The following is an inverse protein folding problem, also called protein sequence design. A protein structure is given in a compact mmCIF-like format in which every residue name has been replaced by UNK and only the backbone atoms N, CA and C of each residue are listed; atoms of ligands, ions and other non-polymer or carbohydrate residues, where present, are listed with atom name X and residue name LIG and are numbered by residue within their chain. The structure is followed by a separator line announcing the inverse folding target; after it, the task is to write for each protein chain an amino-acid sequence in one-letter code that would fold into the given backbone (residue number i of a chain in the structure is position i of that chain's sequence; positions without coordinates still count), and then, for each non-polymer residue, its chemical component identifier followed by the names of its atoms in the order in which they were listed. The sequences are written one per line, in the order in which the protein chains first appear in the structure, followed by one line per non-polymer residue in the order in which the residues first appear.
data_IF_234617749311
#
_entry.id   IF_234617749311
#
_cell.length_a   1.000
_cell.length_b   1.000
_cell.length_c   1.000
_cell.angle_alpha   90.00
_cell.angle_beta   90.00
_cell.angle_gamma   90.00
#
_symmetry.space_group_name_H-M   'P 1'
#
loop_
_entity.id
_entity.type
_entity.pdbx_description
1 polymer ?
#
# COMPACT_ATOMS: atom_id res chain seq x y z
N UNK A 1 -5.70 17.71 11.08
CA UNK A 1 -6.56 16.45 10.75
C UNK A 1 -7.07 16.25 9.24
N UNK A 2 -7.20 15.28 8.61
CA UNK A 2 -7.55 15.07 7.35
C UNK A 2 -8.61 14.32 7.17
N UNK A 3 -9.92 14.95 6.21
CA UNK A 3 -11.00 14.56 6.29
C UNK A 3 -10.54 13.76 4.61
N UNK A 4 -11.49 12.39 5.12
CA UNK A 4 -11.66 11.43 3.64
C UNK A 4 -12.99 11.33 3.59
N UNK A 5 -13.31 10.69 2.18
CA UNK A 5 -14.37 10.59 1.63
C UNK A 5 -14.97 9.24 0.91
N UNK A 6 -15.15 8.57 0.29
CA UNK A 6 -15.35 7.31 0.11
C UNK A 6 -15.19 7.15 -1.55
N UNK A 7 -15.27 8.30 -2.34
CA UNK A 7 -14.55 8.56 -3.45
C UNK A 7 -12.93 7.97 -3.64
N UNK A 8 -12.19 9.01 -2.21
CA UNK A 8 -11.07 8.58 -2.26
C UNK A 8 -10.27 6.91 -2.16
N UNK A 9 -11.54 6.23 -1.67
CA UNK A 9 -11.55 5.01 -1.55
C UNK A 9 -10.74 4.24 -2.74
N UNK A 10 -10.03 3.53 -2.73
CA UNK A 10 -9.24 2.89 -4.42
C UNK A 10 -9.31 1.32 -3.54
N UNK A 11 -8.89 1.10 -1.92
CA UNK A 11 -8.48 -0.37 -1.95
C UNK A 11 -9.04 -0.81 -0.55
N UNK A 12 -9.72 -1.82 -0.62
CA UNK A 12 -10.29 -2.97 1.09
C UNK A 12 -9.81 -3.74 0.73
N UNK A 13 -9.04 -4.06 2.12
CA UNK A 13 -7.93 -5.17 2.39
C UNK A 13 -9.17 -5.48 3.90
N UNK A 14 -8.42 -6.92 4.06
CA UNK A 14 -8.97 -7.50 5.54
C UNK A 14 -9.04 -6.22 6.62
N UNK A 15 -7.63 -6.10 6.76
CA UNK A 15 -7.58 -5.35 8.06
C UNK A 15 -7.55 -3.83 7.76
N UNK A 16 -7.20 -3.26 6.95
CA UNK A 16 -7.28 -2.02 6.46
C UNK A 16 -8.19 -1.57 4.95
N UNK A 17 -8.13 -0.41 4.79
CA UNK A 17 -8.66 0.64 4.24
C UNK A 17 -7.48 1.30 3.30
N UNK A 18 -7.57 1.47 2.19
CA UNK A 18 -6.70 2.39 1.71
C UNK A 18 -7.31 3.41 0.52
N UNK A 19 -6.70 4.80 1.04
CA UNK A 19 -7.33 6.00 0.25
C UNK A 19 -6.31 6.48 -0.33
N UNK A 20 -6.57 7.71 -1.37
CA UNK A 20 -6.03 8.57 -1.76
C UNK A 20 -5.94 9.75 -0.70
N UNK A 21 -4.85 10.34 -0.89
CA UNK A 21 -4.56 11.28 0.17
C UNK A 21 -5.04 12.68 -1.12
N UNK A 22 -6.07 14.15 -0.23
CA UNK A 22 -6.81 14.35 -0.53
C UNK A 22 -6.35 15.50 -1.77
N UNK A 23 -5.31 16.04 -0.32
CA UNK A 23 -4.35 16.92 -1.27
C UNK A 23 -2.68 16.87 -1.98
N UNK A 24 -2.53 15.33 -1.99
CA UNK A 24 -1.77 14.73 -2.45
C UNK A 24 -1.81 13.62 -3.46
N UNK A 25 -1.66 13.56 -4.32
CA UNK A 25 -2.03 12.66 -5.25
C UNK A 25 -0.73 11.70 -5.54
N UNK A 26 0.27 11.89 -4.95
CA UNK A 26 1.49 10.78 -4.77
C UNK A 26 0.75 9.85 -3.69
N UNK A 27 0.82 10.27 -2.96
CA UNK A 27 0.37 9.67 -1.35
C UNK A 27 -1.31 8.86 -1.41
N UNK A 28 -0.70 8.02 -0.59
CA UNK A 28 -2.33 7.34 0.05
C UNK A 28 -2.02 7.24 1.89
N UNK A 29 -3.36 6.90 2.23
CA UNK A 29 -3.22 6.78 3.65
C UNK A 29 -4.23 5.22 3.34
N UNK A 30 -3.60 4.79 4.49
CA UNK A 30 -4.23 2.97 4.95
C UNK A 30 -4.83 3.39 6.45
N UNK A 31 -5.85 2.85 6.90
CA UNK A 31 -6.37 3.13 7.85
C UNK A 31 -6.89 1.71 8.16
N UNK A 32 -7.14 1.37 9.69
CA UNK A 32 -7.31 0.23 10.13
C UNK A 32 -9.26 0.06 10.21
N UNK A 33 -9.46 -0.76 10.11
CA UNK A 33 -10.98 -1.03 9.90
C UNK A 33 -11.37 -1.44 11.78
N UNK A 34 -10.37 -1.68 12.63
CA UNK A 34 -10.65 -2.22 14.26
C UNK A 34 -9.38 -1.95 14.54
N UNK A 35 -9.24 -0.67 15.06
CA UNK A 35 -8.32 0.41 15.72
C UNK A 35 -8.10 -0.30 17.35
N UNK A 36 -8.47 -1.27 17.96
CA UNK A 36 -8.13 -1.70 19.43
C UNK A 36 -6.49 -2.39 18.97
N UNK A 37 -5.61 -1.85 20.45
CA UNK A 37 -4.32 -2.07 20.57
C UNK A 37 -4.25 -3.07 20.67
N UNK A 38 -4.93 -4.47 20.66
CA UNK A 38 -4.97 -5.97 20.88
C UNK A 38 -5.26 -6.91 19.45
N UNK A 39 -5.55 -5.85 18.26
CA UNK A 39 -6.03 -6.25 16.88
C UNK A 39 -5.16 -6.72 16.27
N UNK A 40 -5.29 -7.82 15.69
CA UNK A 40 -4.17 -8.47 14.34
C UNK A 40 -3.77 -7.19 13.26
N UNK A 41 -4.93 -6.68 12.78
CA UNK A 41 -4.11 -5.21 12.28
C UNK A 41 -3.24 -3.83 13.16
N UNK A 42 -3.79 -4.13 14.12
CA UNK A 42 -2.52 -3.07 14.89
C UNK A 42 -1.37 -3.53 14.63
N UNK A 43 -0.91 -4.81 15.20
CA UNK A 43 0.36 -5.80 15.10
C UNK A 43 0.99 -4.92 13.72
N UNK A 44 0.10 -6.06 12.90
CA UNK A 44 0.60 -5.72 11.60
C UNK A 44 1.35 -4.25 10.96
N UNK A 45 0.35 -3.33 11.62
CA UNK A 45 0.89 -1.81 10.88
C UNK A 45 2.08 -1.68 12.29
N UNK A 46 2.21 -1.64 13.20
CA UNK A 46 3.42 -1.40 14.48
C UNK A 46 5.00 -2.67 13.54
N UNK A 47 4.25 -3.75 13.11
CA UNK A 47 5.84 -4.42 12.53
C UNK A 47 6.07 -3.87 11.31
N UNK A 48 4.94 -3.79 10.48
CA UNK A 48 5.37 -2.55 8.98
C UNK A 48 6.30 -1.60 9.60
N UNK A 49 5.33 -0.36 10.43
CA UNK A 49 6.12 0.88 10.71
C UNK A 49 7.65 0.58 11.29
N UNK A 50 7.97 -0.19 12.35
CA UNK A 50 9.19 -1.12 12.96
C UNK A 50 10.39 -1.01 11.50
N UNK A 51 9.46 -1.88 10.39
CA UNK A 51 10.54 -2.35 9.35
C UNK A 51 11.03 -1.03 8.75
N UNK A 52 10.16 -0.20 8.35
CA UNK A 52 10.57 0.90 7.29
C UNK A 52 11.23 2.06 7.85
N UNK A 53 11.12 2.41 9.51
CA UNK A 53 12.02 2.89 10.75
C UNK A 53 13.26 2.26 10.19
N UNK A 54 13.42 1.33 10.58
CA UNK A 54 14.65 0.36 10.43
C UNK A 54 15.71 0.63 9.11
N UNK A 55 14.72 0.54 7.66
CA UNK A 55 15.01 0.77 7.04
C UNK A 55 15.59 2.43 6.08
N UNK A 56 14.62 3.19 6.72
CA UNK A 56 14.94 4.57 6.97
C UNK A 56 16.54 4.87 7.31
N UNK A 57 16.95 4.42 8.26
CA UNK A 57 17.84 4.44 9.76
C UNK A 57 19.38 3.57 8.33
N UNK A 58 18.99 2.97 7.93
CA UNK A 58 19.88 2.51 6.93
C UNK A 58 19.98 3.17 5.72
N UNK A 59 19.78 4.32 5.56
CA UNK A 59 19.41 4.59 4.08
C UNK A 59 19.47 4.10 3.00
N UNK A 60 18.62 3.28 2.63
CA UNK A 60 18.35 1.96 1.59
C UNK A 60 17.73 3.31 0.72
N UNK A 61 18.13 3.08 -0.87
CA UNK A 61 17.40 3.74 -2.05
C UNK A 61 15.83 3.73 -1.67
N UNK A 62 14.62 4.42 -1.99
CA UNK A 62 13.43 4.11 -1.82
C UNK A 62 13.11 3.95 -3.15
N UNK A 63 13.55 3.87 -4.41
CA UNK A 63 13.01 3.85 -5.81
C UNK A 63 12.38 2.54 -5.99
N UNK A 64 12.54 1.02 -5.31
CA UNK A 64 11.71 0.15 -5.86
C UNK A 64 10.41 -0.02 -4.61
N UNK A 65 10.27 1.17 -3.47
CA UNK A 65 9.67 1.05 -2.41
C UNK A 65 8.86 2.07 -1.98
N UNK A 66 8.21 1.78 -1.61
CA UNK A 66 7.12 3.23 -1.60
C UNK A 66 7.57 3.69 -0.07
N UNK A 67 8.08 4.92 0.10
CA UNK A 67 7.89 5.93 1.21
C UNK A 67 7.11 6.22 2.52
N UNK A 68 7.70 6.19 3.70
CA UNK A 68 6.61 5.56 4.72
C UNK A 68 6.42 7.32 5.24
N UNK A 69 5.83 7.49 4.92
CA UNK A 69 5.82 9.19 5.35
C UNK A 69 5.49 10.12 7.12
N UNK A 70 5.12 8.74 7.61
CA UNK A 70 4.37 9.03 9.39
C UNK A 70 3.02 8.21 9.22
N UNK A 71 2.16 9.13 10.62
CA UNK A 71 1.09 8.67 10.81
C UNK A 71 0.16 10.29 10.82
N UNK A 72 -1.63 9.91 10.54
CA UNK A 72 -2.26 11.37 10.67
C UNK A 72 -3.51 11.45 10.92
N UNK A 73 -3.78 11.75 11.82
CA UNK A 73 -5.36 11.94 12.40
C UNK A 73 -6.57 11.87 11.49
N UNK A 74 -7.33 11.38 10.97
CA UNK A 74 -8.45 11.50 9.78
C UNK A 74 -9.66 11.08 10.77
N UNK A 75 -10.80 11.71 9.95
CA UNK A 75 -12.43 11.25 10.30
C UNK A 75 -12.46 10.13 10.58
N UNK A 76 -11.60 8.74 9.92
CA UNK A 76 -11.89 7.87 10.29
C UNK A 76 -10.66 7.06 11.44
N UNK A 77 -9.79 8.07 12.46
CA UNK A 77 -8.68 7.85 13.54
C UNK A 77 -7.57 7.52 13.06
N UNK A 78 -6.62 7.11 13.36
CA UNK A 78 -5.41 7.37 12.53
C UNK A 78 -4.88 6.65 11.69
N UNK A 79 -4.49 6.96 10.56
CA UNK A 79 -3.94 6.27 9.61
C UNK A 79 -2.27 6.55 9.23
N UNK A 80 -2.01 5.37 8.34
CA UNK A 80 -0.59 5.57 8.16
C UNK A 80 -0.02 6.00 6.47
N UNK A 81 0.56 6.94 6.28
CA UNK A 81 0.94 7.60 4.97
C UNK A 81 1.75 7.16 4.27
N UNK A 82 2.01 6.67 2.80
CA UNK A 82 2.46 6.00 1.95
C UNK A 82 2.69 6.92 0.79
N UNK A 83 3.84 6.03 -0.26
CA UNK A 83 3.52 6.96 -1.65
C UNK A 83 2.71 5.63 -1.64
N UNK A 84 2.08 6.46 -3.10
CA UNK A 84 0.81 5.96 -3.32
C UNK A 84 1.47 4.79 -5.11
N UNK A 85 1.57 4.29 -5.32
CA UNK A 85 2.02 3.48 -6.83
C UNK A 85 1.53 3.51 -7.69
N UNK A 86 1.80 3.88 -8.77
CA UNK A 86 1.12 3.94 -10.15
C UNK A 86 2.04 3.69 -11.29
N UNK A 87 1.21 2.59 -12.50
CA UNK A 87 2.24 2.33 -13.49
C UNK A 87 1.87 3.42 -14.25
N UNK A 88 2.92 3.27 -15.62
CA UNK A 88 3.46 3.96 -16.63
C UNK A 88 1.56 4.91 -17.04
N UNK A 89 1.16 4.47 -16.83
CA UNK A 89 -0.52 5.50 -17.50
C UNK A 89 -0.65 5.85 -16.19
N UNK A 90 -0.28 6.87 -15.17
CA UNK A 90 -0.42 6.99 -14.42
C UNK A 90 -1.77 6.64 -13.21
N UNK A 91 -2.15 5.34 -14.05
CA UNK A 91 -3.17 4.62 -12.61
C UNK A 91 -2.58 4.28 -11.91
N UNK A 92 -3.14 3.71 -10.52
CA UNK A 92 -2.88 3.28 -9.30
C UNK A 92 -2.91 1.59 -9.97
N UNK A 93 -1.24 1.08 -9.61
CA UNK A 93 -0.70 -0.25 -9.44
C UNK A 93 -1.75 -1.51 -8.90
N UNK A 94 -1.98 -2.19 -9.85
CA UNK A 94 -3.07 -3.37 -9.13
C UNK A 94 -2.17 -4.25 -8.72
N UNK A 95 -2.38 -5.37 -7.63
CA UNK A 95 -1.82 -6.03 -6.61
C UNK A 95 -1.05 -6.81 -7.51
N UNK A 96 0.00 -7.32 -6.81
CA UNK A 96 0.66 -8.84 -7.98
C UNK A 96 0.14 -9.72 -7.98
N UNK A 97 -0.75 -10.24 -7.42
CA UNK A 97 -1.40 -11.56 -7.25
C UNK A 97 -2.80 -11.62 -7.90
N UNK A 98 -3.13 -10.45 -8.84
CA UNK A 98 -4.10 -10.16 -10.03
C UNK A 98 -3.87 -10.28 -11.10
N UNK A 99 -2.32 -10.59 -11.35
CA UNK A 99 -1.76 -11.15 -12.51
C UNK A 99 -1.45 -12.43 -12.11
N UNK A 100 -1.47 -12.83 -11.58
CA UNK A 100 -1.16 -14.55 -10.92
C UNK A 100 -1.84 -14.99 -11.65
N UNK A 101 -3.43 -14.67 -11.18
CA UNK A 101 -4.85 -15.02 -11.09
C UNK A 101 -5.38 -15.03 -12.29
N UNK A 102 -4.67 -13.97 -13.23
CA UNK A 102 -5.21 -14.00 -14.47
C UNK A 102 -4.28 -13.77 -15.56
N UNK A 103 -4.40 -15.54 -16.73
CA UNK A 103 -3.52 -15.42 -17.55
C UNK A 103 -3.40 -14.50 -18.57
N UNK A 104 -4.79 -13.75 -18.85
CA UNK A 104 -4.91 -12.61 -19.92
C UNK A 104 -4.34 -11.54 -19.60
N UNK A 105 -4.58 -11.14 -18.27
CA UNK A 105 -3.90 -9.27 -18.27
C UNK A 105 -2.70 -10.25 -17.80
N UNK A 106 -1.76 -10.70 -17.43
CA UNK A 106 -0.58 -11.25 -17.61
C UNK A 106 0.06 -10.93 -18.70
N UNK A 107 -0.43 -11.74 -19.87
CA UNK A 107 -0.22 -11.41 -21.63
C UNK A 107 -0.22 -9.91 -21.98
N UNK A 108 -1.81 -9.13 -21.23
CA UNK A 108 -1.44 -7.83 -21.64
C UNK A 108 -0.19 -7.03 -21.23
N UNK A 109 -0.02 -7.23 -20.22
CA UNK A 109 1.14 -6.50 -19.55
C UNK A 109 2.59 -7.55 -19.45
N UNK A 110 2.40 -8.08 -20.23
CA UNK A 110 4.09 -8.73 -19.91
C UNK A 110 5.59 -8.31 -20.94
N UNK A 111 4.87 -7.34 -22.00
CA UNK A 111 5.51 -6.51 -22.80
C UNK A 111 6.21 -5.00 -21.45
N UNK A 112 5.30 -4.76 -20.61
CA UNK A 112 5.82 -3.44 -19.83
C UNK A 112 6.69 -4.46 -18.26
N UNK A 113 6.57 -5.37 -18.78
CA UNK A 113 7.63 -5.70 -17.85
C UNK A 113 8.99 -6.09 -18.23
N UNK A 114 9.75 -6.38 -19.25
CA UNK A 114 10.40 -6.26 -19.86
C UNK A 114 11.52 -4.85 -19.43
N UNK A 115 10.74 -4.27 -18.74
CA UNK A 115 11.81 -2.84 -18.28
C UNK A 115 12.20 -3.01 -16.66
N UNK A 116 13.36 -2.46 -16.57
CA UNK A 116 14.04 -2.55 -14.72
C UNK A 116 12.77 -2.16 -13.32
N UNK A 117 12.01 -1.43 -14.24
CA UNK A 117 10.95 -0.97 -13.43
C UNK A 117 10.01 -1.77 -13.22
N UNK A 118 9.49 -3.02 -13.53
CA UNK A 118 8.90 -3.92 -13.24
C UNK A 118 8.59 -4.47 -11.57
N UNK A 119 9.82 -4.44 -11.09
CA UNK A 119 10.07 -4.14 -9.30
C UNK A 119 8.70 -3.49 -8.69
N UNK A 120 8.37 -2.49 -9.54
CA UNK A 120 7.50 -1.64 -8.11
C UNK A 120 6.38 -2.16 -7.97
N UNK A 121 5.71 -3.13 -8.62
CA UNK A 121 4.69 -3.60 -8.55
C UNK A 121 4.36 -5.05 -6.92
N UNK A 122 5.42 -4.99 -6.70
CA UNK A 122 5.83 -6.21 -5.69
C UNK A 122 5.50 -6.03 -4.04
N UNK A 123 5.98 -4.96 -3.78
CA UNK A 123 6.16 -4.48 -2.46
C UNK A 123 4.68 -4.13 -1.66
N UNK A 124 3.62 -3.89 -2.47
CA UNK A 124 2.28 -3.37 -1.86
C UNK A 124 1.47 -4.51 -1.24
N UNK A 125 1.85 -5.84 -1.44
CA UNK A 125 0.82 -6.82 -1.03
C UNK A 125 1.50 -8.13 0.08
N UNK A 126 2.62 -7.50 0.57
CA UNK A 126 3.01 -8.67 1.92
C UNK A 126 2.45 -8.56 2.72
N UNK A 127 1.32 -8.04 3.20
CA UNK A 127 0.47 -8.16 4.48
C UNK A 127 -0.59 -9.49 4.04
N UNK A 128 -0.98 -10.12 2.78
CA UNK A 128 -1.67 -11.35 2.77
C UNK A 128 -1.87 -12.54 4.06
N UNK A 129 -1.89 -12.49 4.73
CA UNK A 129 -1.85 -14.40 5.90
C UNK A 129 -2.53 -14.77 5.50
N UNK A 130 -1.16 -15.67 4.71
CA UNK A 130 -2.03 -16.93 4.15
C UNK A 130 -3.34 -17.48 4.96
N UNK A 131 -4.28 -17.91 4.14
CA UNK A 131 -5.08 -18.81 4.75
C UNK A 131 -4.48 -20.29 5.09
N UNK A 132 -4.30 -20.52 6.47
CA UNK A 132 -3.80 -21.72 6.68
C UNK A 132 -4.92 -22.78 7.40
N UNK A 133 -4.92 -23.57 6.17
CA UNK A 133 -6.13 -24.85 6.88
C UNK A 133 -5.58 -25.82 7.61
#
# INVERSE_FOLDING_TARGET
MIYLTQDLLFRKGAQRACYRHPSDASLCIKILHDPREDSPGQRETREEIAYYAHLQKRGISWEMLPFYHGQVETNFGTGTVFDLVRDRDGNISRPFFEFLRNPELTRLHLHAWRSPWAVWRIICCASGSSPRT
#
